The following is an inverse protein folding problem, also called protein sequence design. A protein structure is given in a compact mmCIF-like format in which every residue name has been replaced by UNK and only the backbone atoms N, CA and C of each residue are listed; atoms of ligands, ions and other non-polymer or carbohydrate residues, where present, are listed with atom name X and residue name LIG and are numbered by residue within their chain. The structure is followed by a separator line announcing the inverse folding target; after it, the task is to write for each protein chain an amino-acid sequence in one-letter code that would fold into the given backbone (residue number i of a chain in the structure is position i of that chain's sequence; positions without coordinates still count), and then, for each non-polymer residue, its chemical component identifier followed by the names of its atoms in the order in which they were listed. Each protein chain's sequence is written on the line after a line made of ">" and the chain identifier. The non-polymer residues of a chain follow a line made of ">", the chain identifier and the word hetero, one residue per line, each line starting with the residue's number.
data_IF_726931975259
#
_entry.id   IF_726931975259
#
_cell.length_a   1.000
_cell.length_b   1.000
_cell.length_c   1.000
_cell.angle_alpha   90.00
_cell.angle_beta   90.00
_cell.angle_gamma   90.00
#
_symmetry.space_group_name_H-M   'P 1'
#
loop_
_entity.id
_entity.type
_entity.pdbx_description
1 polymer ?
#
# COMPACT_ATOMS: atom_id res chain seq x y z
N UNK A 1 22.20 -41.56 15.57
CA UNK A 1 21.21 -41.14 14.98
C UNK A 1 21.56 -39.27 14.78
N UNK A 2 21.85 -38.99 13.42
CA UNK A 2 22.15 -37.83 13.45
C UNK A 2 21.27 -36.76 13.13
N UNK A 3 21.05 -35.64 14.12
CA UNK A 3 19.96 -34.63 14.15
C UNK A 3 20.55 -33.47 12.74
N UNK A 4 20.62 -33.13 11.89
CA UNK A 4 20.78 -32.32 10.92
C UNK A 4 20.14 -31.16 11.12
N UNK A 5 20.74 -30.36 11.43
CA UNK A 5 20.41 -28.73 11.86
C UNK A 5 20.26 -28.32 10.37
N UNK A 6 19.04 -27.53 9.84
CA UNK A 6 18.45 -26.92 8.65
C UNK A 6 19.62 -25.66 8.94
N UNK A 7 20.74 -25.60 7.49
CA UNK A 7 21.51 -24.25 7.53
C UNK A 7 20.25 -22.88 7.04
N UNK A 8 20.90 -22.19 8.18
CA UNK A 8 20.03 -20.73 7.70
C UNK A 8 20.81 -20.51 6.96
N UNK A 9 20.36 -20.80 5.27
CA UNK A 9 20.58 -19.86 4.14
C UNK A 9 20.59 -18.77 4.86
N UNK A 10 21.22 -17.74 4.71
CA UNK A 10 21.89 -16.24 4.87
C UNK A 10 20.79 -15.83 3.80
N UNK A 11 19.34 -15.74 3.57
CA UNK A 11 18.89 -14.87 2.98
C UNK A 11 19.48 -13.51 3.20
N UNK A 12 20.42 -12.84 2.15
CA UNK A 12 20.80 -11.14 2.20
C UNK A 12 19.60 -10.73 1.68
N UNK A 13 18.69 -10.02 3.01
CA UNK A 13 18.05 -9.44 2.89
C UNK A 13 18.63 -8.28 2.05
N UNK A 14 17.84 -7.93 0.99
CA UNK A 14 17.99 -6.60 0.33
C UNK A 14 18.06 -5.35 1.25
N UNK A 15 19.62 -4.68 1.85
CA UNK A 15 19.35 -3.63 2.61
C UNK A 15 18.69 -2.52 1.68
N UNK A 16 17.89 -1.60 2.07
CA UNK A 16 17.07 -0.38 1.99
C UNK A 16 18.24 0.30 0.79
N UNK A 17 17.98 0.45 -0.33
CA UNK A 17 17.92 0.81 -1.79
C UNK A 17 18.03 2.44 -2.04
N UNK A 18 17.95 3.11 -1.86
CA UNK A 18 18.07 4.78 -2.39
C UNK A 18 18.07 5.04 -3.85
N UNK A 19 17.24 5.48 -4.49
CA UNK A 19 17.70 5.77 -6.00
C UNK A 19 17.09 7.71 -6.35
N UNK A 20 18.02 8.26 -6.79
CA UNK A 20 17.93 10.13 -6.50
C UNK A 20 18.41 10.25 -8.33
N UNK A 21 18.23 8.99 -9.17
CA UNK A 21 18.68 9.31 -10.20
C UNK A 21 17.46 9.91 -10.97
N UNK A 22 17.56 9.92 -12.61
CA UNK A 22 16.38 11.05 -13.14
C UNK A 22 15.67 9.67 -13.55
N UNK A 23 16.03 8.10 -13.39
CA UNK A 23 14.89 7.28 -13.79
C UNK A 23 14.54 6.62 -12.37
N UNK A 24 14.32 7.09 -11.31
CA UNK A 24 14.79 6.22 -10.32
C UNK A 24 13.56 5.81 -9.83
N UNK A 25 12.12 5.66 -10.09
CA UNK A 25 10.93 4.95 -10.16
C UNK A 25 11.27 3.33 -11.33
N UNK A 26 12.03 3.41 -11.95
CA UNK A 26 12.17 2.02 -12.97
C UNK A 26 13.08 1.61 -12.46
N UNK A 27 14.57 2.01 -12.00
CA UNK A 27 15.46 0.95 -11.18
C UNK A 27 14.67 0.15 -9.74
N UNK A 28 13.84 1.18 -9.17
CA UNK A 28 13.26 0.49 -7.95
C UNK A 28 12.49 -0.46 -8.31
N UNK A 29 12.15 -0.93 -9.42
CA UNK A 29 11.06 -2.03 -9.66
C UNK A 29 12.15 -2.81 -10.61
N UNK A 30 12.36 -4.08 -9.92
CA UNK A 30 13.40 -5.16 -10.51
C UNK A 30 12.96 -5.56 -12.17
N UNK A 31 11.86 -5.55 -12.46
CA UNK A 31 11.46 -6.00 -13.83
C UNK A 31 11.39 -5.14 -15.07
N UNK A 32 11.02 -3.28 -14.26
CA UNK A 32 11.14 -2.71 -14.81
C UNK A 32 12.75 -2.17 -15.28
N UNK A 33 13.41 -2.76 -14.26
CA UNK A 33 15.26 -1.98 -14.55
C UNK A 33 15.79 -3.26 -15.72
N UNK A 34 14.80 -3.91 -15.70
CA UNK A 34 15.56 -5.90 -16.42
C UNK A 34 15.20 -5.08 -17.68
N UNK A 35 14.12 -4.50 -17.74
CA UNK A 35 13.73 -4.12 -19.55
C UNK A 35 14.48 -3.10 -19.91
N UNK A 36 14.75 -2.08 -19.38
CA UNK A 36 15.71 -0.53 -19.47
C UNK A 36 17.16 -1.26 -19.37
N UNK A 37 17.27 -2.17 -19.12
CA UNK A 37 18.96 -2.34 -19.09
C UNK A 37 18.95 -3.60 -20.11
N UNK A 38 18.16 -3.97 -20.58
CA UNK A 38 18.06 -4.22 -22.21
C UNK A 38 17.56 -3.68 -23.27
N UNK A 39 17.46 -2.35 -23.13
CA UNK A 39 17.39 -1.33 -24.31
C UNK A 39 16.04 -1.46 -24.77
N UNK A 40 15.15 -2.26 -24.14
CA UNK A 40 13.58 -2.97 -24.53
C UNK A 40 12.59 -1.72 -24.20
N UNK A 41 13.15 -1.19 -23.44
CA UNK A 41 12.10 0.16 -22.87
C UNK A 41 12.00 1.28 -23.60
N UNK A 42 10.66 1.53 -24.79
CA UNK A 42 11.24 2.11 -25.47
C UNK A 42 9.80 3.54 -25.00
N UNK A 43 8.79 3.00 -24.12
CA UNK A 43 8.28 4.04 -23.70
C UNK A 43 7.29 3.39 -22.60
N UNK A 44 7.18 4.08 -21.29
CA UNK A 44 6.44 3.89 -19.97
C UNK A 44 5.06 4.99 -19.65
N UNK A 45 4.28 4.20 -19.59
CA UNK A 45 2.94 5.15 -19.76
C UNK A 45 2.26 4.71 -18.26
N UNK A 46 2.16 5.47 -17.06
CA UNK A 46 1.50 4.81 -16.16
C UNK A 46 0.01 5.64 -15.91
N UNK A 47 -1.10 4.56 -15.50
CA UNK A 47 -2.00 5.00 -15.58
C UNK A 47 -2.97 4.34 -14.06
N UNK A 48 -3.27 6.11 -13.55
CA UNK A 48 -3.58 6.09 -11.92
C UNK A 48 -5.00 6.19 -12.65
N UNK A 49 -5.86 4.86 -11.71
CA UNK A 49 -7.39 4.85 -12.25
C UNK A 49 -7.93 5.43 -10.91
N UNK A 50 -7.63 5.42 -9.98
CA UNK A 50 -8.24 5.71 -8.18
C UNK A 50 -7.51 6.37 -7.58
N UNK A 51 -7.33 7.32 -6.92
CA UNK A 51 -6.88 7.69 -5.55
C UNK A 51 -7.68 7.25 -4.15
N UNK A 52 -6.62 6.93 -3.65
CA UNK A 52 -7.51 6.74 -2.13
C UNK A 52 -6.82 7.67 -1.31
N UNK A 53 -7.68 8.64 -0.06
CA UNK A 53 -7.42 9.20 0.96
C UNK A 53 -7.74 8.45 2.23
N UNK A 54 -6.95 8.41 3.31
CA UNK A 54 -7.37 7.58 4.24
C UNK A 54 -6.53 8.19 6.08
N UNK A 55 -7.86 8.21 6.51
CA UNK A 55 -7.47 8.64 7.40
C UNK A 55 -6.99 10.18 7.88
N UNK A 56 -6.78 10.35 8.90
CA UNK A 56 -6.04 11.76 8.59
C UNK A 56 -6.22 12.47 9.93
N UNK A 57 -5.68 14.32 9.11
CA UNK A 57 -6.49 14.95 10.76
C UNK A 57 -6.80 16.20 9.87
N UNK A 58 -8.02 16.89 10.78
CA UNK A 58 -8.35 17.79 10.47
C UNK A 58 -8.42 18.71 11.50
N UNK A 59 -8.77 20.26 11.40
CA UNK A 59 -8.99 20.99 12.36
C UNK A 59 -9.52 20.91 13.66
N UNK A 60 -10.96 19.86 13.70
CA UNK A 60 -11.74 19.26 14.24
C UNK A 60 -11.29 17.95 14.91
N UNK A 61 -10.66 17.33 14.58
CA UNK A 61 -10.54 16.51 14.68
C UNK A 61 -9.06 15.76 14.44
N UNK A 62 -8.01 15.03 15.49
CA UNK A 62 -6.44 14.18 15.41
C UNK A 62 -7.03 13.09 14.69
N UNK A 63 -7.21 12.67 13.75
CA UNK A 63 -7.25 10.80 13.52
C UNK A 63 -8.74 11.03 12.91
N UNK A 64 -8.65 10.50 11.83
CA UNK A 64 -9.87 10.50 11.46
C UNK A 64 -10.38 8.39 11.04
N UNK A 65 -11.84 8.34 10.51
CA UNK A 65 -12.16 7.14 10.22
C UNK A 65 -12.44 6.92 8.54
N UNK A 66 -12.19 8.38 7.78
CA UNK A 66 -12.83 8.58 6.73
C UNK A 66 -11.90 7.66 5.43
N UNK A 67 -12.72 7.48 4.43
CA UNK A 67 -12.05 6.61 3.77
C UNK A 67 -12.66 7.45 1.91
N UNK A 68 -11.89 7.58 1.32
CA UNK A 68 -12.41 8.75 0.23
C UNK A 68 -11.42 8.03 -1.26
N UNK A 69 -12.33 7.71 -2.47
CA UNK A 69 -12.21 7.60 -3.75
C UNK A 69 -11.80 8.74 -4.34
N UNK A 70 -10.93 9.29 -5.12
CA UNK A 70 -11.12 9.61 -6.06
C UNK A 70 -10.70 8.78 -7.24
N UNK A 71 -12.18 8.81 -8.53
CA UNK A 71 -12.21 8.20 -9.45
C UNK A 71 -11.79 8.87 -10.85
N UNK A 72 -10.51 8.96 -11.26
CA UNK A 72 -9.45 9.48 -12.01
C UNK A 72 -10.22 9.98 -13.58
N UNK A 73 -11.13 8.83 -14.03
CA UNK A 73 -11.64 8.90 -15.04
C UNK A 73 -12.93 9.60 -15.16
N UNK A 74 -13.94 9.72 -13.72
CA UNK A 74 -15.15 10.34 -13.46
C UNK A 74 -15.07 11.85 -12.86
N UNK A 75 -14.02 11.60 -12.70
CA UNK A 75 -13.35 13.32 -11.63
C UNK A 75 -14.15 13.48 -10.75
N UNK A 76 -14.35 12.92 -10.02
CA UNK A 76 -15.10 12.73 -8.57
C UNK A 76 -14.87 12.47 -7.43
N UNK A 77 -15.27 12.51 -6.28
CA UNK A 77 -15.28 11.95 -5.21
C UNK A 77 -16.14 11.42 -4.63
N UNK A 78 -15.80 9.74 -4.07
CA UNK A 78 -16.98 8.96 -3.70
C UNK A 78 -16.21 8.36 -2.41
N UNK A 79 -16.87 8.77 -1.13
CA UNK A 79 -17.12 8.18 0.51
C UNK A 79 -16.77 6.70 0.31
N UNK A 80 -16.26 6.02 0.48
CA UNK A 80 -15.93 4.29 1.03
C UNK A 80 -16.53 4.09 1.98
N UNK A 81 -16.69 3.34 2.31
CA UNK A 81 -16.65 2.14 3.98
C UNK A 81 -15.52 3.09 4.76
N UNK A 82 -15.60 3.52 6.52
CA UNK A 82 -15.27 4.04 7.15
C UNK A 82 -13.76 2.73 7.40
N UNK A 83 -12.92 3.47 8.02
CA UNK A 83 -12.23 2.49 9.43
C UNK A 83 -12.82 2.54 10.15
N UNK A 84 -12.58 0.92 10.63
CA UNK A 84 -12.80 0.27 12.41
C UNK A 84 -12.62 1.34 13.51
N UNK A 85 -11.17 2.07 13.13
CA UNK A 85 -10.65 2.61 13.91
C UNK A 85 -9.81 4.26 13.11
N UNK A 86 -9.87 5.34 14.04
CA UNK A 86 -9.57 6.51 13.92
C UNK A 86 -8.02 6.50 13.61
N UNK A 87 -7.31 6.94 12.61
CA UNK A 87 -5.77 7.11 12.44
C UNK A 87 -5.40 8.29 11.56
N UNK A 88 -4.16 8.98 12.34
CA UNK A 88 -3.77 9.61 11.31
C UNK A 88 -2.30 9.28 11.05
N UNK A 89 -1.19 9.80 10.79
CA UNK A 89 0.35 8.77 10.23
C UNK A 89 0.32 7.75 10.53
N UNK A 90 -0.66 6.75 9.45
CA UNK A 90 -0.65 5.48 9.42
C UNK A 90 -0.29 5.25 7.65
N UNK A 91 0.68 4.20 8.07
CA UNK A 91 0.89 3.68 6.28
C UNK A 91 0.15 2.98 5.81
N UNK A 92 0.13 2.98 4.69
CA UNK A 92 -0.94 1.99 3.74
C UNK A 92 -0.11 1.72 2.44
N UNK A 93 -0.93 0.24 1.77
CA UNK A 93 -0.18 -0.20 0.78
C UNK A 93 -1.32 -0.88 0.12
N UNK A 94 -1.23 -1.19 -1.22
CA UNK A 94 -1.87 -1.81 -1.76
C UNK A 94 -1.09 -3.36 -1.92
N UNK A 95 -1.86 -4.47 -1.62
CA UNK A 95 -1.48 -5.31 -1.33
C UNK A 95 -2.18 -6.62 -2.31
N UNK A 96 -1.82 -7.03 -3.37
CA UNK A 96 -2.38 -8.17 -4.18
C UNK A 96 -2.28 -9.47 -3.79
N UNK A 97 -2.96 -9.92 -3.37
CA UNK A 97 -3.84 -11.19 -3.47
C UNK A 97 -4.44 -12.08 -4.26
N UNK A 98 -4.03 -13.44 -4.36
CA UNK A 98 -4.99 -14.58 -5.08
C UNK A 98 -6.22 -14.64 -4.77
N UNK A 99 -6.77 -14.56 -6.28
CA UNK A 99 -8.44 -14.99 -5.40
C UNK A 99 -8.73 -16.28 -5.43
N UNK A 100 -8.62 -16.96 -4.29
CA UNK A 100 -9.07 -18.62 -3.88
C UNK A 100 -9.87 -18.84 -4.70
N UNK A 101 -11.04 -18.33 -5.08
CA UNK A 101 -12.42 -19.06 -5.93
C UNK A 101 -12.24 -18.16 -7.46
N UNK A 102 -11.33 -17.99 -7.68
CA UNK A 102 -10.98 -17.53 -9.40
C UNK A 102 -10.01 -17.86 -9.90
N UNK A 103 -8.91 -18.76 -10.43
CA UNK A 103 -8.08 -19.64 -10.89
C UNK A 103 -7.72 -18.11 -11.51
N UNK A 104 -6.56 -17.77 -11.51
CA UNK A 104 -5.75 -16.51 -12.71
C UNK A 104 -5.91 -14.76 -12.17
N UNK A 105 -7.40 -15.03 -11.58
CA UNK A 105 -7.48 -13.29 -10.45
C UNK A 105 -6.55 -12.98 -9.96
N UNK A 106 -6.23 -11.79 -9.66
CA UNK A 106 -5.81 -11.64 -8.21
C UNK A 106 -6.48 -10.42 -7.74
N UNK A 107 -7.30 -9.97 -6.39
CA UNK A 107 -7.70 -9.07 -5.77
C UNK A 107 -6.14 -8.13 -5.31
N UNK A 108 -6.68 -6.81 -5.09
CA UNK A 108 -6.18 -5.75 -4.89
C UNK A 108 -6.82 -5.26 -3.54
N UNK A 109 -6.07 -5.14 -2.20
CA UNK A 109 -6.21 -5.24 -1.30
C UNK A 109 -5.84 -3.76 -1.13
N UNK A 110 -6.02 -2.72 0.17
CA UNK A 110 -5.69 -1.89 0.55
C UNK A 110 -5.17 -2.50 1.92
N UNK A 111 -3.96 -2.28 2.73
CA UNK A 111 -3.42 -2.53 3.87
C UNK A 111 -3.27 -1.14 4.63
N UNK A 112 -3.48 -0.95 6.01
CA UNK A 112 -3.44 0.41 6.71
C UNK A 112 -3.18 -0.22 7.68
N UNK A 113 -2.11 0.17 8.22
CA UNK A 113 -1.01 0.11 9.00
C UNK A 113 -0.83 1.07 10.38
N UNK A 114 -0.98 1.08 11.70
CA UNK A 114 -0.53 1.66 12.97
C UNK A 114 -1.14 2.87 12.59
N UNK A 115 -0.23 3.90 12.73
CA UNK A 115 -1.04 5.60 12.84
C UNK A 115 -1.16 5.71 13.87
N UNK A 116 -1.92 6.86 14.97
CA UNK A 116 -2.56 7.31 15.84
C UNK A 116 -3.42 7.99 15.70
N UNK A 117 -4.09 8.86 17.03
CA UNK A 117 -5.23 9.40 17.29
C UNK A 117 -5.26 10.18 18.62
N UNK A 118 -5.77 11.28 18.63
CA UNK A 118 -5.88 11.58 20.31
C UNK A 118 -7.57 11.86 20.07
N UNK A 119 -7.63 11.19 21.54
CA UNK A 119 -8.92 10.86 22.77
C UNK A 119 -8.64 12.06 23.86
N UNK A 120 -9.53 13.37 23.11
CA UNK A 120 -9.25 14.18 24.55
C UNK A 120 -7.84 14.39 24.73
N UNK A 121 -7.03 14.88 26.22
CA UNK A 121 -5.93 15.27 26.42
C UNK A 121 -4.75 14.13 26.01
N UNK A 122 -5.05 12.77 25.91
CA UNK A 122 -4.37 12.12 25.18
C UNK A 122 -4.14 11.50 23.98
N UNK A 123 -2.82 10.85 23.38
CA UNK A 123 -2.52 10.07 22.80
C UNK A 123 -2.61 8.54 22.33
N UNK A 124 -3.21 7.95 21.88
CA UNK A 124 -3.50 6.42 21.55
C UNK A 124 -2.57 6.17 20.21
N UNK A 125 -1.60 5.50 19.98
CA UNK A 125 -0.69 4.75 19.14
C UNK A 125 -1.33 3.31 18.98
N UNK A 126 -1.11 3.00 17.49
CA UNK A 126 -1.83 1.94 17.09
C UNK A 126 -0.85 0.61 16.92
N UNK A 127 -1.56 -0.47 17.16
CA UNK A 127 -0.52 -1.47 16.85
C UNK A 127 -1.32 -2.38 15.69
N UNK A 128 -2.73 -1.76 15.37
CA UNK A 128 -3.41 -2.59 14.52
C UNK A 128 -3.33 -2.54 13.37
N UNK A 129 -3.76 -3.29 12.21
CA UNK A 129 -3.75 -3.32 11.00
C UNK A 129 -5.55 -3.18 10.43
N UNK A 130 -5.87 -2.56 9.45
CA UNK A 130 -6.96 -3.37 8.41
C UNK A 130 -6.86 -3.37 7.18
N UNK A 131 -7.53 -4.08 6.60
CA UNK A 131 -7.37 -4.38 5.08
C UNK A 131 -9.12 -4.05 4.98
N UNK A 132 -9.11 -3.67 3.55
CA UNK A 132 -10.15 -3.33 2.95
C UNK A 132 -9.56 -3.61 1.10
N UNK A 133 -10.74 -3.99 1.00
CA UNK A 133 -11.39 -4.46 -0.54
C UNK A 133 -11.40 -3.52 -1.95
N UNK A 134 -10.27 -2.73 -2.47
CA UNK A 134 -10.29 -1.83 -3.73
C UNK A 134 -11.58 -2.07 -4.38
N UNK A 135 -12.20 -3.09 -4.49
CA UNK A 135 -13.28 -3.41 -5.92
C UNK A 135 -14.99 -3.45 -5.08
N UNK A 136 -15.02 -3.95 -3.36
CA UNK A 136 -16.03 -3.43 -2.87
C UNK A 136 -16.65 -2.43 -2.84
N UNK A 137 -18.26 -2.38 -3.11
CA UNK A 137 -19.10 -1.25 -3.48
C UNK A 137 -18.80 -0.77 -4.80
N UNK A 138 -19.26 -1.24 -5.71
CA UNK A 138 -19.32 -1.08 -6.98
C UNK A 138 -20.92 -1.11 -7.50
#
# INVERSE_FOLDING_TARGET
>A
MLTSTPSLAVMSTPQAQLFEDELPLIRSCPALNEIRSAEQLEDLTIEVRSIFVIGGHTPQQAGSTAVDEFIVRERCWCQRPSLANRRLVAASAVVKVNDEHREGEQKALIGVFGGSYKAGASWSYLAACEVFDVKQNK
#
